data_IF_790735205674
#
_entry.id   IF_790735205674
#
_cell.length_a   1.000
_cell.length_b   1.000
_cell.length_c   1.000
_cell.angle_alpha   90.00
_cell.angle_beta   90.00
_cell.angle_gamma   90.00
#
_symmetry.space_group_name_H-M   'P 1'
#
loop_
_entity.id
_entity.type
_entity.pdbx_description
1 polymer ?
#
# COMPACT_ATOMS: atom_id res chain seq x y z
N UNK A 1 -38.77 -30.42 -35.14
CA UNK A 1 -37.92 -31.00 -34.34
C UNK A 1 -36.96 -29.85 -33.50
N UNK A 2 -37.25 -29.79 -32.78
CA UNK A 2 -36.22 -28.43 -31.90
C UNK A 2 -35.14 -29.41 -30.92
N UNK A 3 -33.77 -29.19 -31.01
CA UNK A 3 -32.73 -29.85 -30.01
C UNK A 3 -33.01 -29.19 -28.82
N UNK A 4 -33.18 -29.63 -27.86
CA UNK A 4 -33.49 -29.17 -26.35
C UNK A 4 -31.91 -29.62 -25.43
N UNK A 5 -30.89 -28.80 -25.92
CA UNK A 5 -29.90 -28.68 -24.75
C UNK A 5 -29.66 -28.86 -23.49
N UNK A 6 -30.20 -30.02 -23.06
CA UNK A 6 -30.08 -29.83 -21.91
C UNK A 6 -28.87 -29.46 -20.75
N UNK A 7 -29.02 -28.60 -19.93
CA UNK A 7 -27.88 -27.90 -19.20
C UNK A 7 -27.45 -28.90 -18.23
N UNK A 8 -26.56 -29.29 -18.09
CA UNK A 8 -26.37 -30.42 -16.65
C UNK A 8 -26.50 -29.19 -15.68
N UNK A 9 -27.24 -29.86 -14.28
CA UNK A 9 -27.63 -29.48 -13.55
C UNK A 9 -26.43 -29.85 -12.53
N UNK A 10 -25.46 -28.11 -12.54
CA UNK A 10 -24.26 -28.34 -11.44
C UNK A 10 -24.63 -28.15 -9.84
N UNK A 11 -24.97 -29.17 -9.40
CA UNK A 11 -25.11 -28.83 -8.23
C UNK A 11 -23.95 -27.89 -7.52
N UNK A 12 -24.13 -26.87 -7.22
CA UNK A 12 -23.60 -26.33 -6.52
C UNK A 12 -22.85 -26.80 -4.86
N UNK A 13 -21.81 -26.98 -4.77
CA UNK A 13 -21.88 -27.54 -3.73
C UNK A 13 -21.80 -27.02 -1.91
N UNK A 14 -21.86 -25.70 -2.90
CA UNK A 14 -21.77 -24.53 -1.49
C UNK A 14 -23.27 -23.62 -0.74
N UNK A 15 -24.21 -24.87 -2.16
CA UNK A 15 -25.81 -23.95 -2.17
C UNK A 15 -26.28 -24.43 -0.46
N UNK A 16 -25.30 -25.70 0.27
CA UNK A 16 -25.75 -25.86 1.56
C UNK A 16 -25.51 -25.20 2.59
N UNK A 17 -23.93 -24.63 2.58
CA UNK A 17 -23.22 -23.69 3.46
C UNK A 17 -23.87 -22.51 4.45
N UNK A 18 -25.02 -22.35 3.80
CA UNK A 18 -26.37 -21.25 4.74
C UNK A 18 -25.74 -19.88 4.56
N UNK A 19 -25.41 -19.72 3.52
CA UNK A 19 -24.37 -18.31 3.02
C UNK A 19 -25.93 -17.15 3.24
N UNK A 20 -26.78 -17.82 2.79
CA UNK A 20 -27.98 -17.08 2.71
C UNK A 20 -28.34 -16.58 4.26
N UNK A 21 -28.25 -17.24 5.35
CA UNK A 21 -28.84 -16.73 6.62
C UNK A 21 -27.55 -16.18 6.74
N UNK A 22 -26.06 -16.05 6.87
CA UNK A 22 -25.03 -14.73 6.45
C UNK A 22 -25.27 -13.44 6.13
N UNK A 23 -25.90 -13.18 4.72
CA UNK A 23 -26.08 -12.68 4.35
C UNK A 23 -27.09 -11.86 4.34
N UNK A 24 -28.27 -12.19 5.05
CA UNK A 24 -29.66 -11.91 5.75
C UNK A 24 -28.95 -11.08 7.37
N UNK A 25 -28.50 -11.94 8.10
CA UNK A 25 -27.75 -11.66 9.25
C UNK A 25 -26.76 -10.02 9.09
N UNK A 26 -26.27 -10.03 7.87
CA UNK A 26 -25.81 -8.60 7.39
C UNK A 26 -26.68 -7.86 6.84
N UNK A 27 -27.44 -8.08 6.44
CA UNK A 27 -28.42 -6.78 5.52
C UNK A 27 -29.66 -6.23 6.88
N UNK A 28 -29.75 -7.01 7.59
CA UNK A 28 -30.78 -7.21 8.89
C UNK A 28 -30.23 -5.59 10.08
N UNK A 29 -29.18 -5.94 9.95
CA UNK A 29 -28.60 -5.07 11.37
C UNK A 29 -28.30 -3.25 10.85
N UNK A 30 -29.34 -2.80 11.10
CA UNK A 30 -29.85 -1.58 11.52
C UNK A 30 -29.11 -0.09 11.17
N UNK A 31 -30.02 0.79 10.53
CA UNK A 31 -29.56 1.95 9.71
C UNK A 31 -28.15 2.57 10.40
N UNK A 32 -27.04 3.13 10.17
CA UNK A 32 -26.35 4.11 10.53
C UNK A 32 -26.57 5.14 10.95
N UNK A 33 -26.82 5.43 12.27
CA UNK A 33 -27.07 6.52 12.74
C UNK A 33 -25.68 7.25 12.95
N UNK A 34 -26.03 8.18 12.32
CA UNK A 34 -24.83 9.35 11.88
C UNK A 34 -24.61 10.20 13.38
N UNK A 35 -23.68 9.23 14.44
CA UNK A 35 -22.39 9.84 15.36
C UNK A 35 -21.30 10.73 14.73
N UNK A 36 -21.20 11.75 14.45
CA UNK A 36 -20.12 12.51 13.66
C UNK A 36 -18.65 12.23 14.87
N UNK A 37 -18.04 11.12 14.00
CA UNK A 37 -16.98 11.22 14.29
C UNK A 37 -15.86 12.44 13.91
N UNK A 38 -16.22 13.42 15.03
CA UNK A 38 -14.78 14.32 15.28
C UNK A 38 -13.64 13.39 15.18
N UNK A 39 -13.01 13.44 13.89
CA UNK A 39 -11.80 13.16 13.55
C UNK A 39 -10.88 14.29 14.50
N UNK A 40 -11.09 14.44 16.10
CA UNK A 40 -9.45 15.18 16.30
C UNK A 40 -8.24 15.27 15.45
N UNK A 41 -8.23 16.05 14.90
CA UNK A 41 -7.27 16.52 14.05
C UNK A 41 -5.88 16.59 15.01
N UNK A 42 -5.30 15.62 15.28
CA UNK A 42 -4.01 15.73 15.54
C UNK A 42 -3.40 16.90 15.21
N UNK A 43 -2.61 16.91 16.20
CA UNK A 43 -2.10 18.33 16.14
C UNK A 43 -1.06 18.07 14.84
N UNK A 44 -0.89 19.08 13.60
CA UNK A 44 -0.79 19.10 12.34
C UNK A 44 1.62 18.50 12.81
N UNK A 45 1.92 17.00 13.06
CA UNK A 45 3.26 17.06 13.41
C UNK A 45 3.84 18.32 12.46
N UNK A 46 4.57 19.07 12.85
CA UNK A 46 5.59 19.92 11.89
C UNK A 46 6.74 18.68 11.10
N UNK A 47 6.19 18.70 9.52
CA UNK A 47 7.11 18.15 8.71
C UNK A 47 8.68 18.69 8.84
N UNK A 48 9.30 17.58 9.75
CA UNK A 48 10.49 17.51 9.55
C UNK A 48 11.08 18.09 8.19
N UNK A 49 12.25 18.91 7.84
CA UNK A 49 12.68 19.34 6.46
C UNK A 49 13.21 18.09 5.45
N UNK A 50 14.08 17.28 6.64
CA UNK A 50 14.24 16.02 6.07
C UNK A 50 12.86 15.03 5.60
N UNK A 51 12.06 14.69 6.39
CA UNK A 51 10.61 14.30 5.58
C UNK A 51 9.79 15.17 4.64
N UNK A 52 9.82 16.44 4.61
CA UNK A 52 9.97 17.01 3.34
C UNK A 52 10.55 16.55 2.01
N UNK A 53 12.18 16.82 2.29
CA UNK A 53 12.79 16.15 0.95
C UNK A 53 12.58 14.64 0.78
N UNK A 54 12.04 14.07 1.25
CA UNK A 54 12.14 12.55 1.72
C UNK A 54 10.45 12.71 0.52
N UNK A 55 9.77 13.14 0.87
CA UNK A 55 8.37 13.16 -0.30
C UNK A 55 8.79 13.49 -1.59
N UNK A 56 9.76 14.66 -1.57
CA UNK A 56 9.83 15.05 -2.89
C UNK A 56 10.61 14.15 -3.47
N UNK A 57 11.50 13.46 -3.17
CA UNK A 57 12.20 12.52 -3.60
C UNK A 57 11.60 11.23 -3.78
N UNK A 58 10.36 11.18 -2.95
CA UNK A 58 9.87 9.71 -3.38
C UNK A 58 9.16 10.07 -4.47
N UNK A 59 7.73 11.10 -4.54
CA UNK A 59 7.19 11.46 -5.84
C UNK A 59 7.96 11.23 -7.01
N UNK A 60 9.19 12.45 -6.92
CA UNK A 60 10.55 12.03 -8.37
C UNK A 60 10.66 10.70 -9.06
N UNK A 61 10.83 9.71 -8.03
CA UNK A 61 11.16 8.35 -8.34
C UNK A 61 10.05 7.77 -8.55
N UNK A 62 8.49 8.00 -8.07
CA UNK A 62 7.67 6.77 -8.38
C UNK A 62 7.28 6.77 -9.89
N UNK A 63 7.51 7.88 -10.23
CA UNK A 63 6.95 8.17 -11.55
C UNK A 63 8.54 7.59 -13.00
N UNK A 64 8.94 7.65 -12.48
CA UNK A 64 10.30 7.15 -13.33
C UNK A 64 10.20 5.22 -13.99
N UNK A 65 9.55 5.54 -15.36
CA UNK A 65 9.32 4.53 -16.19
C UNK A 65 11.01 3.84 -16.49
N UNK A 66 12.22 4.75 -16.39
CA UNK A 66 13.74 4.65 -16.86
C UNK A 66 14.00 2.90 -16.37
N UNK A 67 14.51 2.52 -17.07
CA UNK A 67 15.20 1.11 -16.37
C UNK A 67 16.35 1.54 -15.57
N UNK A 68 16.74 1.52 -14.40
CA UNK A 68 18.30 2.28 -13.64
C UNK A 68 18.86 0.37 -13.34
N UNK A 69 20.29 0.73 -13.00
CA UNK A 69 20.91 -0.23 -13.02
C UNK A 69 20.95 -1.03 -11.40
N UNK A 70 21.34 -2.59 -11.59
CA UNK A 70 21.06 -2.92 -10.19
C UNK A 70 21.82 -3.32 -9.54
N UNK A 71 21.71 -2.77 -7.99
CA UNK A 71 23.02 -2.80 -6.54
C UNK A 71 22.38 -3.80 -5.92
N UNK A 72 23.53 -4.34 -5.43
CA UNK A 72 23.20 -5.56 -4.59
C UNK A 72 23.00 -4.66 -3.03
N UNK A 73 22.31 -5.24 -2.71
CA UNK A 73 21.91 -5.16 -0.84
C UNK A 73 21.69 -6.34 -0.34
N UNK A 74 22.61 -6.61 1.20
CA UNK A 74 22.24 -7.25 2.32
C UNK A 74 20.91 -7.74 2.69
N UNK A 75 20.48 -8.83 2.81
CA UNK A 75 19.21 -8.99 3.08
C UNK A 75 18.76 -8.58 3.94
N UNK A 76 19.34 -8.02 5.16
CA UNK A 76 18.66 -6.89 6.03
C UNK A 76 18.24 -5.85 5.72
N UNK A 77 19.08 -5.45 5.01
CA UNK A 77 18.40 -4.24 4.31
C UNK A 77 17.49 -4.08 3.66
N UNK A 78 17.39 -5.10 2.48
CA UNK A 78 16.24 -5.17 2.09
C UNK A 78 14.63 -5.76 3.20
N UNK A 79 14.87 -6.38 4.11
CA UNK A 79 13.80 -7.11 5.18
C UNK A 79 13.62 -5.72 5.91
N UNK A 80 14.14 -4.66 6.32
CA UNK A 80 13.89 -3.37 6.31
C UNK A 80 13.51 -2.40 5.72
N UNK A 81 13.50 -2.69 4.25
CA UNK A 81 12.51 -1.66 3.50
C UNK A 81 10.91 -2.27 3.20
N UNK A 82 11.15 -3.43 3.00
CA UNK A 82 9.91 -3.89 2.75
C UNK A 82 9.20 -3.75 4.40
N UNK A 83 9.71 -4.14 5.75
CA UNK A 83 8.74 -3.77 6.82
C UNK A 83 8.47 -1.78 6.22
N UNK A 84 8.92 -1.09 5.76
CA UNK A 84 8.70 0.12 6.10
C UNK A 84 7.38 0.34 5.03
N UNK A 85 7.49 -0.39 3.68
CA UNK A 85 6.58 -0.24 2.27
C UNK A 85 5.73 -0.82 3.37
N UNK A 86 5.38 -1.85 3.96
CA UNK A 86 4.10 -2.61 4.75
C UNK A 86 3.62 -1.89 5.35
N UNK A 87 3.72 -1.06 6.22
CA UNK A 87 3.39 0.17 7.09
C UNK A 87 2.88 1.22 6.43
N UNK A 88 3.24 1.69 5.29
CA UNK A 88 2.93 2.87 4.58
C UNK A 88 1.24 2.85 3.69
N UNK A 89 0.92 4.07 4.21
CA UNK A 89 -0.69 3.92 3.58
C UNK A 89 -0.75 4.11 2.34
N UNK A 90 0.21 4.05 1.40
CA UNK A 90 0.46 4.30 0.01
C UNK A 90 1.35 2.70 -0.50
N UNK A 91 0.66 2.50 -1.57
CA UNK A 91 1.25 1.14 -2.16
C UNK A 91 2.57 2.03 -2.70
N UNK A 92 3.68 1.66 -2.44
CA UNK A 92 4.71 2.41 -2.60
C UNK A 92 6.25 1.46 -3.17
N UNK A 93 6.53 1.59 -4.90
CA UNK A 93 7.77 0.52 -5.06
C UNK A 93 9.16 0.34 -4.59
N UNK A 94 9.34 -0.28 -3.93
CA UNK A 94 10.26 -1.05 -3.33
C UNK A 94 11.53 0.13 -4.10
N UNK A 95 11.91 -0.16 -5.50
CA UNK A 95 12.77 0.93 -5.68
C UNK A 95 12.58 2.34 -5.67
N UNK A 96 11.60 2.91 -5.61
CA UNK A 96 11.41 4.29 -5.69
C UNK A 96 11.51 4.32 -3.98
N UNK A 97 11.08 3.74 -2.94
CA UNK A 97 11.43 4.03 -1.71
C UNK A 97 12.87 3.81 -1.40
N UNK A 98 14.08 2.96 -1.87
CA UNK A 98 15.43 2.96 -1.80
C UNK A 98 15.65 4.01 -2.54
N UNK A 99 15.96 4.62 -3.46
CA UNK A 99 16.02 6.09 -4.02
C UNK A 99 15.83 6.99 -3.62
N UNK A 100 14.75 7.16 -2.75
CA UNK A 100 14.34 8.22 -2.04
C UNK A 100 14.78 8.44 -0.80
N UNK A 101 15.13 6.76 -0.23
CA UNK A 101 16.11 7.19 1.25
C UNK A 101 17.45 7.53 1.17
N UNK A 102 18.02 7.07 -0.39
CA UNK A 102 19.53 7.21 -0.73
C UNK A 102 19.59 9.03 -1.04
N UNK A 103 19.05 9.27 -2.01
CA UNK A 103 19.03 10.67 -2.73
C UNK A 103 18.96 11.16 -1.31
N UNK A 104 18.07 11.61 -0.20
CA UNK A 104 17.67 12.03 0.99
C UNK A 104 19.08 12.10 2.02
N UNK A 105 19.67 10.80 2.38
CA UNK A 105 20.44 10.94 2.89
C UNK A 105 21.83 11.55 2.18
N UNK A 106 21.60 11.86 1.16
CA UNK A 106 22.88 12.42 -0.10
C UNK A 106 23.04 13.80 0.20
N UNK A 107 21.82 14.09 0.29
CA UNK A 107 21.42 15.58 0.24
C UNK A 107 21.32 16.27 1.31
N UNK A 108 21.49 15.55 2.33
CA UNK A 108 21.39 16.05 4.17
C UNK A 108 22.82 16.16 4.48
N UNK A 109 23.87 14.84 4.04
CA UNK A 109 24.85 15.07 4.48
C UNK A 109 26.34 15.28 3.31
N UNK A 110 25.90 16.11 2.26
CA UNK A 110 26.65 16.09 1.29
C UNK A 110 28.11 16.57 1.41
N UNK A 111 28.75 17.75 2.37
CA UNK A 111 30.19 17.73 2.71
C UNK A 111 30.42 16.83 3.12
N UNK A 112 29.74 15.86 4.12
CA UNK A 112 30.43 14.78 4.62
C UNK A 112 30.79 14.31 3.83
N UNK A 113 30.29 13.34 2.84
CA UNK A 113 30.38 11.98 1.73
C UNK A 113 31.70 12.77 0.60
N UNK A 114 31.69 13.98 0.10
CA UNK A 114 32.51 14.94 -0.25
C UNK A 114 34.33 14.53 0.81
N UNK A 115 34.20 14.03 1.69
CA UNK A 115 35.40 14.13 2.73
C UNK A 115 35.69 12.61 2.54
N UNK A 116 34.79 11.36 2.30
CA UNK A 116 35.01 9.97 1.87
C UNK A 116 35.80 9.44 1.06
#
# INVERSE_FOLDING_TARGET
MANKKERPAIENPLANMGLDEIVRGITINEAPQEKPVVKVKEPKKRISAGMKRFEENLDKYTGVSEQGVAIWLPKEVKKRLEVIRANADRNIPLRSLAAAIIMTYIEENESKLDEL
#
